data_IF_190714098567
#
_entry.id   IF_190714098567
#
_cell.length_a   1.000
_cell.length_b   1.000
_cell.length_c   1.000
_cell.angle_alpha   90.00
_cell.angle_beta   90.00
_cell.angle_gamma   90.00
#
_symmetry.space_group_name_H-M   'P 1'
#
loop_
_entity.id
_entity.type
_entity.pdbx_description
1 polymer ?
#
# COMPACT_ATOMS: atom_id res chain seq x y z
N UNK A 1 -12.59 4.47 5.47
CA UNK A 1 -13.36 4.72 6.80
C UNK A 1 -14.82 3.70 6.09
N UNK A 2 -15.14 2.62 6.78
CA UNK A 2 -16.36 2.22 5.58
C UNK A 2 -17.56 2.60 5.49
N UNK A 3 -18.28 2.24 4.64
CA UNK A 3 -19.08 3.05 4.08
C UNK A 3 -20.45 2.51 5.05
N UNK A 4 -20.53 1.15 5.33
CA UNK A 4 -21.32 0.22 5.39
C UNK A 4 -21.44 0.59 7.41
N UNK A 5 -22.60 0.42 7.82
CA UNK A 5 -22.93 0.39 9.44
C UNK A 5 -22.50 -0.86 10.06
N UNK A 6 -22.48 -2.33 9.26
CA UNK A 6 -21.75 -3.36 9.87
C UNK A 6 -21.13 -4.25 9.07
N UNK A 7 -19.63 -5.18 9.42
CA UNK A 7 -19.13 -5.99 8.82
C UNK A 7 -19.17 -7.24 9.03
N UNK A 8 -19.52 -8.35 8.36
CA UNK A 8 -19.33 -9.80 9.12
C UNK A 8 -17.89 -10.01 9.85
N UNK A 9 -17.93 -10.45 10.92
CA UNK A 9 -16.91 -11.52 11.35
C UNK A 9 -16.20 -12.10 10.77
N UNK A 10 -16.83 -13.10 10.04
CA UNK A 10 -16.15 -14.13 9.31
C UNK A 10 -14.60 -14.26 8.75
N UNK A 11 -14.57 -13.03 7.32
CA UNK A 11 -13.89 -12.78 6.54
C UNK A 11 -12.54 -12.17 7.36
N UNK A 12 -12.77 -11.61 8.40
CA UNK A 12 -11.25 -11.84 9.32
C UNK A 12 -11.00 -12.27 10.74
N UNK A 13 -11.40 -13.72 11.03
CA UNK A 13 -11.52 -14.31 11.84
C UNK A 13 -10.67 -15.49 11.04
N UNK A 14 -9.23 -15.49 11.08
CA UNK A 14 -8.46 -16.56 10.97
C UNK A 14 -8.12 -17.42 12.09
N UNK A 15 -8.11 -17.22 13.31
CA UNK A 15 -7.82 -18.04 14.76
C UNK A 15 -9.09 -18.76 15.04
N UNK A 16 -8.73 -19.93 15.38
CA UNK A 16 -9.78 -20.71 16.18
C UNK A 16 -10.59 -19.87 17.40
N UNK A 17 -9.61 -19.17 18.31
CA UNK A 17 -10.32 -18.78 19.54
C UNK A 17 -10.33 -17.34 19.00
N UNK A 18 -12.01 -17.55 19.21
CA UNK A 18 -13.22 -16.07 18.92
C UNK A 18 -12.41 -15.12 20.05
N UNK A 19 -12.38 -15.56 21.71
CA UNK A 19 -12.14 -14.27 22.36
C UNK A 19 -10.38 -13.64 22.31
N UNK A 20 -9.61 -14.70 21.84
CA UNK A 20 -8.59 -13.77 21.22
C UNK A 20 -8.28 -12.37 20.51
N UNK A 21 -9.32 -13.03 19.59
CA UNK A 21 -9.68 -11.85 18.16
C UNK A 21 -10.07 -10.64 19.06
N UNK A 22 -11.18 -10.56 19.52
CA UNK A 22 -12.02 -9.67 20.42
C UNK A 22 -11.28 -8.88 21.40
N UNK A 23 -10.62 -9.51 22.33
CA UNK A 23 -9.35 -9.06 23.34
C UNK A 23 -7.94 -8.06 22.21
N UNK A 24 -7.94 -8.52 21.29
CA UNK A 24 -7.09 -7.43 20.36
C UNK A 24 -7.69 -6.38 19.79
N UNK A 25 -8.90 -6.47 19.57
CA UNK A 25 -10.08 -5.45 19.18
C UNK A 25 -10.03 -4.12 19.99
N UNK A 26 -10.23 -4.93 21.17
CA UNK A 26 -10.03 -3.71 22.54
C UNK A 26 -9.13 -3.34 22.73
N UNK A 27 -7.95 -3.95 23.03
CA UNK A 27 -6.53 -3.12 22.78
C UNK A 27 -5.86 -2.21 22.09
N UNK A 28 -6.86 -2.62 20.51
CA UNK A 28 -6.27 -2.18 19.03
C UNK A 28 -6.90 -0.36 19.41
N UNK A 29 -8.45 -0.65 19.72
CA UNK A 29 -9.37 0.51 20.10
C UNK A 29 -8.59 0.98 21.44
N UNK A 30 -8.27 0.84 22.07
CA UNK A 30 -7.89 1.90 23.42
C UNK A 30 -6.38 2.46 23.47
N UNK A 31 -5.50 1.69 22.57
CA UNK A 31 -4.18 2.11 21.91
C UNK A 31 -4.33 3.44 20.65
N UNK A 32 -5.47 2.72 19.94
CA UNK A 32 -5.20 3.85 18.59
C UNK A 32 -6.40 4.51 18.59
N UNK A 33 -7.41 4.52 18.77
CA UNK A 33 -8.66 5.63 19.00
C UNK A 33 -8.42 6.88 18.88
N UNK A 34 -7.28 7.09 19.41
CA UNK A 34 -7.04 9.02 19.53
C UNK A 34 -6.50 9.34 18.15
N UNK A 35 -5.22 8.25 17.64
CA UNK A 35 -4.85 8.60 16.88
C UNK A 35 -5.74 8.38 15.04
N UNK A 36 -6.42 7.95 15.37
CA UNK A 36 -7.54 7.14 14.53
C UNK A 36 -8.48 8.80 14.09
N UNK A 37 -9.14 9.48 14.91
CA UNK A 37 -9.89 10.19 14.99
C UNK A 37 -9.01 11.75 14.69
N UNK A 38 -7.53 11.33 14.51
CA UNK A 38 -6.96 12.99 14.10
C UNK A 38 -6.73 12.59 12.77
N UNK A 39 -6.34 11.37 12.45
CA UNK A 39 -6.22 11.13 10.80
C UNK A 39 -7.03 11.28 10.30
N UNK A 40 -8.46 11.69 10.78
CA UNK A 40 -10.00 12.27 10.29
C UNK A 40 -9.81 13.75 10.57
N UNK A 41 -9.49 14.33 11.76
CA UNK A 41 -9.21 15.31 12.52
C UNK A 41 -8.03 16.46 11.48
N UNK A 42 -7.01 15.75 11.41
CA UNK A 42 -5.73 16.61 10.98
C UNK A 42 -5.16 16.38 9.55
N UNK A 43 -5.14 17.61 8.79
CA UNK A 43 -5.14 16.96 6.78
C UNK A 43 -3.59 16.92 6.99
N UNK A 44 -2.78 17.65 8.23
CA UNK A 44 -1.33 17.76 7.84
C UNK A 44 -0.72 16.35 8.50
N UNK A 45 -1.63 15.82 9.61
CA UNK A 45 -1.40 14.66 10.33
C UNK A 45 -1.64 13.09 9.62
N UNK A 46 -3.04 13.40 7.99
CA UNK A 46 -3.11 12.11 7.13
C UNK A 46 -1.91 12.81 6.40
N UNK A 47 -1.35 13.75 6.03
CA UNK A 47 -0.48 13.97 4.82
C UNK A 47 1.19 13.33 5.12
N UNK A 48 1.59 13.48 6.66
CA UNK A 48 2.49 13.14 7.24
C UNK A 48 2.15 11.31 7.03
N UNK A 49 1.37 10.94 7.57
CA UNK A 49 1.39 9.56 7.72
C UNK A 49 1.35 8.68 6.44
N UNK A 50 0.51 9.71 5.39
CA UNK A 50 0.74 9.32 4.07
C UNK A 50 2.11 8.87 3.24
N UNK A 51 2.52 9.91 3.57
CA UNK A 51 4.12 10.09 3.30
C UNK A 51 5.47 8.74 3.93
N UNK A 52 4.97 9.22 4.80
CA UNK A 52 5.67 8.07 5.60
C UNK A 52 5.04 6.40 4.91
N UNK A 53 4.62 6.02 4.88
CA UNK A 53 3.72 4.65 4.44
C UNK A 53 4.64 4.90 3.05
N UNK A 54 4.53 5.69 1.91
CA UNK A 54 5.16 5.85 0.77
C UNK A 54 6.63 5.88 0.60
N UNK A 55 7.48 6.22 1.92
CA UNK A 55 8.83 5.93 1.94
C UNK A 55 8.89 4.53 1.72
N UNK A 56 7.86 3.76 3.17
CA UNK A 56 8.61 2.30 3.45
C UNK A 56 8.49 1.38 2.08
N UNK A 57 7.60 1.88 1.17
CA UNK A 57 7.75 1.09 -0.27
C UNK A 57 8.56 1.71 -1.10
N UNK A 58 9.44 2.40 -0.86
CA UNK A 58 10.15 3.16 -1.60
C UNK A 58 11.93 1.85 -1.54
N UNK A 59 11.76 2.24 0.07
CA UNK A 59 13.14 1.84 1.13
C UNK A 59 13.60 0.05 0.57
N UNK A 60 11.99 -0.42 0.64
CA UNK A 60 11.80 -1.73 0.07
C UNK A 60 12.12 -2.79 -1.30
N UNK A 61 12.37 -1.21 -1.79
CA UNK A 61 12.68 -1.42 -3.44
C UNK A 61 14.25 -1.63 -3.68
N UNK A 62 14.70 -0.62 -2.99
CA UNK A 62 16.54 -0.10 -3.09
C UNK A 62 17.22 -1.13 -2.69
N UNK A 63 16.37 -2.00 -1.81
CA UNK A 63 17.16 -3.09 -0.77
C UNK A 63 17.55 -4.62 -2.12
N UNK A 64 16.84 -4.40 -2.97
CA UNK A 64 16.51 -5.58 -4.13
C UNK A 64 17.45 -5.48 -5.49
N UNK A 65 18.48 -4.62 -5.32
CA UNK A 65 19.37 -4.23 -6.70
C UNK A 65 20.53 -5.72 -6.67
N UNK A 66 20.47 -6.34 -8.13
CA UNK A 66 21.22 -7.47 -8.25
C UNK A 66 23.11 -7.14 -7.98
N UNK A 67 23.45 -7.85 -7.05
CA UNK A 67 24.55 -7.42 -7.46
C UNK A 67 25.27 -7.76 -9.15
N UNK A 68 25.67 -6.38 -9.20
CA UNK A 68 26.33 -6.41 -10.79
C UNK A 68 27.59 -7.31 -11.06
N UNK A 69 27.39 -8.45 -11.51
CA UNK A 69 28.40 -9.04 -12.17
C UNK A 69 28.99 -8.56 -13.27
N UNK A 70 30.16 -8.47 -13.23
CA UNK A 70 30.52 -8.04 -14.63
C UNK A 70 32.00 -9.19 -14.88
N UNK A 71 31.03 -9.47 -16.08
CA UNK A 71 32.17 -10.40 -17.21
C UNK A 71 31.89 -10.41 -18.69
N UNK A 72 32.34 -10.71 -19.66
CA UNK A 72 32.13 -10.35 -21.16
C UNK A 72 32.29 -11.43 -21.86
N UNK A 73 31.48 -11.25 -22.99
CA UNK A 73 31.83 -12.00 -24.53
C UNK A 73 30.12 -12.56 -24.76
N UNK A 74 29.69 -13.13 -25.49
CA UNK A 74 30.46 -13.43 -27.10
C UNK A 74 28.32 -12.61 -27.69
N UNK A 75 28.77 -11.83 -28.66
CA UNK A 75 27.53 -11.80 -30.32
C UNK A 75 27.03 -13.25 -30.64
N UNK A 76 25.93 -13.47 -30.83
CA UNK A 76 25.03 -14.19 -31.72
C UNK A 76 23.97 -13.21 -32.40
N UNK A 77 23.75 -13.47 -33.70
CA UNK A 77 22.52 -12.72 -34.29
C UNK A 77 21.82 -13.63 -34.88
N UNK A 78 20.38 -13.17 -35.17
CA UNK A 78 19.11 -13.79 -36.05
C UNK A 78 18.23 -14.06 -34.96
N UNK A 79 16.31 -13.59 -35.58
CA UNK A 79 16.64 -12.60 -36.34
C UNK A 79 14.56 -13.27 -35.64
N UNK A 80 13.75 -11.69 -35.97
CA UNK A 80 12.41 -12.03 -36.57
C UNK A 80 11.51 -12.17 -35.49
N UNK A 81 10.43 -10.84 -35.80
CA UNK A 81 8.73 -11.05 -35.83
C UNK A 81 8.09 -11.67 -34.67
N UNK A 82 7.06 -9.94 -34.32
CA UNK A 82 5.29 -10.10 -34.58
C UNK A 82 5.12 -10.43 -33.07
N UNK A 83 4.50 -10.16 -32.28
CA UNK A 83 3.03 -9.52 -32.07
C UNK A 83 2.89 -8.74 -30.73
N UNK A 84 2.05 -7.55 -31.03
CA UNK A 84 1.03 -7.33 -30.13
C UNK A 84 0.53 -7.19 -28.59
N UNK A 85 1.39 -6.12 -27.42
CA UNK A 85 0.32 -6.09 -26.20
C UNK A 85 0.45 -5.09 -26.18
N UNK A 86 -1.04 -3.97 -26.06
CA UNK A 86 -1.82 -3.55 -25.54
C UNK A 86 -0.85 -1.80 -24.77
N UNK A 87 -1.45 -0.84 -25.50
CA UNK A 87 -1.10 0.60 -24.64
C UNK A 87 -1.51 0.49 -22.91
N UNK A 88 -0.01 1.05 -22.18
CA UNK A 88 -0.57 1.22 -21.12
C UNK A 88 -1.35 2.78 -20.60
N UNK A 89 -2.44 2.56 -20.00
CA UNK A 89 -3.06 3.85 -19.96
C UNK A 89 -2.88 4.15 -18.32
N UNK A 90 -2.25 5.17 -18.39
CA UNK A 90 -1.82 5.43 -16.73
C UNK A 90 -2.67 6.41 -16.53
N UNK A 91 -3.44 5.60 -15.51
CA UNK A 91 -4.64 6.42 -14.95
C UNK A 91 -4.50 7.56 -14.64
N UNK A 92 -5.03 8.45 -14.55
CA UNK A 92 -5.47 9.94 -13.79
C UNK A 92 -6.26 9.66 -12.51
N UNK A 93 -5.11 9.51 -11.37
CA UNK A 93 -6.10 9.76 -10.43
C UNK A 93 -5.69 11.18 -9.57
N UNK A 94 -6.67 12.24 -10.77
CA UNK A 94 -6.59 13.25 -9.89
C UNK A 94 -6.84 13.32 -8.47
N UNK A 95 -6.29 13.63 -7.56
CA UNK A 95 -6.21 13.99 -6.11
C UNK A 95 -6.46 15.56 -5.93
N UNK A 96 -7.23 16.33 -6.58
CA UNK A 96 -7.72 17.83 -6.05
C UNK A 96 -8.17 17.67 -5.17
N UNK A 97 -7.33 17.92 -4.28
CA UNK A 97 -7.69 18.91 -2.78
C UNK A 97 -7.77 20.56 -2.79
N UNK A 98 -9.26 20.29 -3.17
CA UNK A 98 -9.31 22.31 -2.98
C UNK A 98 -9.51 22.77 -1.75
N UNK A 99 -8.09 22.99 -1.23
CA UNK A 99 -7.95 24.16 -0.06
C UNK A 99 -8.47 25.42 -1.08
N UNK A 100 -9.27 26.15 -0.47
CA UNK A 100 -9.74 27.16 -0.75
C UNK A 100 -10.78 27.57 0.65
N UNK A 101 -10.00 28.03 1.69
CA UNK A 101 -10.44 28.71 2.67
C UNK A 101 -11.46 28.94 3.07
#
# INVERSE_FOLDING_TARGET
MGNEISYPLKPFLVEPDKERFWQRCLRLIQRLSPQMLRLNADPHFFTQVFQDLKNEGEASASAGGPPNGGAPAAPSTSSSSSAARDSCATGAKHWTMNLDR
#
